data_IF_558377353735
#
_entry.id   IF_558377353735
#
_cell.length_a   1.000
_cell.length_b   1.000
_cell.length_c   1.000
_cell.angle_alpha   90.00
_cell.angle_beta   90.00
_cell.angle_gamma   90.00
#
_symmetry.space_group_name_H-M   'P 1'
#
loop_
_entity.id
_entity.type
_entity.pdbx_description
1 polymer ?
2 non-polymer ?
3 water ?
#
# COMPACT_ATOMS: atom_id res chain seq x y z
N UNK A 2 -7.85 16.01 -13.51
CA UNK A 2 -6.62 16.63 -13.06
C UNK A 2 -5.53 16.47 -14.15
N UNK A 3 -4.76 17.54 -14.40
CA UNK A 3 -3.54 17.48 -15.21
C UNK A 3 -2.35 17.83 -14.33
N UNK A 4 -1.44 16.87 -14.14
CA UNK A 4 -0.26 17.09 -13.29
C UNK A 4 0.79 16.04 -13.58
N UNK A 5 2.07 16.46 -13.57
CA UNK A 5 3.19 15.54 -13.76
C UNK A 5 3.11 14.69 -15.03
N UNK A 6 2.78 15.33 -16.15
CA UNK A 6 2.64 14.69 -17.46
C UNK A 6 1.62 13.56 -17.42
N UNK A 7 0.66 13.67 -16.51
CA UNK A 7 -0.39 12.68 -16.36
C UNK A 7 -1.75 13.34 -16.26
N UNK A 8 -2.77 12.64 -16.72
CA UNK A 8 -4.12 13.12 -16.69
C UNK A 8 -4.97 12.03 -16.07
N UNK A 9 -5.75 12.40 -15.09
CA UNK A 9 -6.60 11.43 -14.42
C UNK A 9 -7.96 11.61 -15.04
N UNK A 10 -8.79 10.59 -14.94
CA UNK A 10 -10.16 10.68 -15.46
C UNK A 10 -11.10 11.45 -14.49
N UNK A 11 -10.74 11.46 -13.21
CA UNK A 11 -11.52 12.08 -12.11
C UNK A 11 -10.65 13.05 -11.31
N UNK A 12 -11.26 13.98 -10.53
CA UNK A 12 -10.47 15.01 -9.83
C UNK A 12 -9.66 14.49 -8.62
N UNK A 13 -8.75 13.56 -8.87
CA UNK A 13 -7.85 13.08 -7.84
C UNK A 13 -6.96 14.20 -7.32
N UNK A 14 -6.52 14.05 -6.07
CA UNK A 14 -5.54 14.97 -5.52
C UNK A 14 -4.31 14.86 -6.39
N UNK A 15 -3.72 16.00 -6.77
CA UNK A 15 -2.53 15.94 -7.62
C UNK A 15 -1.38 15.12 -7.04
N UNK A 16 -1.36 14.96 -5.72
CA UNK A 16 -0.34 14.15 -5.09
C UNK A 16 -0.27 12.75 -5.71
N UNK A 17 -1.40 12.19 -6.12
CA UNK A 17 -1.39 10.83 -6.68
C UNK A 17 -0.79 10.75 -8.08
N UNK A 18 -0.81 11.85 -8.82
CA UNK A 18 -0.13 11.94 -10.11
C UNK A 18 1.33 12.39 -9.99
N UNK A 19 1.61 13.24 -9.00
CA UNK A 19 2.94 13.82 -8.79
C UNK A 19 3.93 12.82 -8.23
N UNK A 20 3.44 11.84 -7.45
CA UNK A 20 4.33 10.78 -6.98
C UNK A 20 4.73 9.86 -8.14
N UNK A 21 6.03 9.69 -8.35
CA UNK A 21 6.50 8.79 -9.40
C UNK A 21 7.89 8.27 -9.12
N UNK A 22 8.37 7.37 -9.98
CA UNK A 22 9.57 6.60 -9.67
C UNK A 22 10.63 6.81 -10.76
N UNK A 23 11.33 7.94 -10.70
CA UNK A 23 12.43 8.17 -11.61
C UNK A 23 13.67 7.39 -11.20
N UNK A 24 14.71 7.46 -12.03
CA UNK A 24 15.97 6.75 -11.78
C UNK A 24 17.18 7.69 -11.67
N UNK A 25 17.03 8.96 -12.05
CA UNK A 25 18.17 9.90 -12.03
C UNK A 25 18.27 10.58 -10.67
N UNK A 26 19.19 10.10 -9.83
CA UNK A 26 19.36 10.62 -8.47
C UNK A 26 20.70 11.32 -8.35
N UNK A 27 20.73 12.34 -7.49
CA UNK A 27 21.90 13.22 -7.42
C UNK A 27 23.01 12.76 -6.46
N UNK A 28 22.77 11.68 -5.72
CA UNK A 28 23.80 11.09 -4.87
C UNK A 28 24.10 11.88 -3.60
N UNK A 29 23.26 12.87 -3.31
CA UNK A 29 23.47 13.75 -2.15
C UNK A 29 23.08 13.03 -0.88
N UNK A 30 23.62 13.47 0.28
CA UNK A 30 23.15 12.93 1.56
C UNK A 30 21.73 13.38 1.90
N UNK A 32 19.19 14.13 5.03
CA UNK A 32 19.25 14.29 6.49
C UNK A 32 18.70 13.06 7.21
N UNK A 33 19.36 12.64 8.29
CA UNK A 33 18.90 11.44 9.04
C UNK A 33 17.44 11.56 9.45
N UNK A 34 17.02 12.74 9.92
CA UNK A 34 15.63 12.96 10.39
C UNK A 34 14.60 12.82 9.26
N UNK A 35 15.00 13.18 8.04
CA UNK A 35 14.13 13.06 6.88
C UNK A 35 13.81 11.58 6.65
N UNK A 36 14.82 10.69 6.73
CA UNK A 36 14.54 9.26 6.53
C UNK A 36 13.65 8.70 7.64
N UNK A 37 13.90 9.14 8.86
CA UNK A 37 13.12 8.69 9.99
C UNK A 37 11.65 9.16 9.89
N UNK A 38 11.43 10.38 9.39
CA UNK A 38 10.09 10.88 9.11
C UNK A 38 9.37 9.99 8.09
N UNK A 39 10.10 9.67 7.02
CA UNK A 39 9.59 8.79 5.95
C UNK A 39 9.17 7.44 6.49
N UNK A 40 10.03 6.81 7.29
CA UNK A 40 9.71 5.52 7.87
C UNK A 40 8.65 5.61 8.96
N UNK A 41 8.59 6.75 9.66
CA UNK A 41 7.54 7.01 10.65
C UNK A 41 6.17 7.02 9.97
N UNK A 42 6.05 7.73 8.86
CA UNK A 42 4.80 7.72 8.08
C UNK A 42 4.41 6.32 7.62
N UNK A 43 5.39 5.59 7.09
CA UNK A 43 5.20 4.20 6.66
C UNK A 43 4.62 3.30 7.79
N UNK A 44 5.14 3.46 9.00
CA UNK A 44 4.75 2.64 10.15
C UNK A 44 3.40 3.02 10.74
N UNK A 45 2.85 4.15 10.29
CA UNK A 45 1.47 4.54 10.61
C UNK A 45 0.39 3.92 9.70
N UNK A 46 0.81 3.02 8.80
CA UNK A 46 -0.13 2.40 7.88
C UNK A 46 -1.11 1.51 8.62
N UNK A 47 -2.30 1.27 8.02
CA UNK A 47 -3.18 0.28 8.63
C UNK A 47 -2.69 -1.13 8.33
N UNK A 48 -3.14 -2.07 9.14
CA UNK A 48 -2.81 -3.47 8.96
C UNK A 48 -3.85 -4.30 9.67
N UNK A 49 -4.08 -5.51 9.18
CA UNK A 49 -4.98 -6.44 9.84
C UNK A 49 -4.58 -6.58 11.31
N UNK A 50 -5.58 -6.46 12.17
CA UNK A 50 -5.41 -6.59 13.64
C UNK A 50 -4.40 -5.63 14.26
N UNK A 51 -4.06 -4.55 13.55
CA UNK A 51 -2.96 -3.67 13.93
C UNK A 51 -1.67 -4.43 14.26
N UNK A 52 -1.42 -5.53 13.54
CA UNK A 52 -0.25 -6.36 13.78
C UNK A 52 1.05 -5.66 13.37
N UNK A 53 0.96 -4.75 12.38
CA UNK A 53 2.10 -3.96 11.93
C UNK A 53 3.25 -4.87 11.52
N UNK A 54 3.04 -5.71 10.49
CA UNK A 54 3.98 -6.77 10.11
C UNK A 54 5.22 -6.30 9.32
N UNK A 55 5.21 -5.07 8.86
CA UNK A 55 6.35 -4.49 8.14
C UNK A 55 7.61 -4.30 9.00
N UNK A 56 8.76 -4.48 8.36
CA UNK A 56 10.04 -4.08 8.90
C UNK A 56 10.82 -3.39 7.78
N UNK A 57 11.74 -2.51 8.17
CA UNK A 57 12.61 -1.76 7.24
C UNK A 57 14.08 -1.86 7.66
N UNK A 58 14.92 -2.32 6.75
CA UNK A 58 16.37 -2.33 6.98
C UNK A 58 16.98 -1.35 5.98
N UNK A 59 17.63 -0.31 6.50
CA UNK A 59 18.06 0.80 5.68
C UNK A 59 19.53 1.18 5.85
N UNK A 60 20.04 1.87 4.83
CA UNK A 60 21.39 2.42 4.81
C UNK A 60 21.41 3.76 4.06
N UNK A 61 22.10 4.75 4.63
CA UNK A 61 22.38 6.00 3.93
C UNK A 61 23.58 5.86 3.02
N UNK A 62 23.63 6.72 2.01
CA UNK A 62 24.76 6.78 1.10
C UNK A 62 26.15 6.86 1.79
N UNK A 63 26.22 7.50 2.96
CA UNK A 63 27.48 7.57 3.79
C UNK A 63 27.78 6.38 4.71
N UNK A 64 26.96 5.35 4.65
CA UNK A 64 27.09 4.20 5.52
C UNK A 64 28.28 3.32 5.16
N UNK A 65 28.94 2.76 6.17
CA UNK A 65 29.92 1.69 5.96
C UNK A 65 29.35 0.52 5.18
N UNK A 66 28.04 0.30 5.24
CA UNK A 66 27.40 -0.81 4.50
C UNK A 66 26.70 -0.44 3.21
N UNK A 67 26.84 0.79 2.77
CA UNK A 67 26.27 1.21 1.50
C UNK A 67 26.61 0.23 0.36
N UNK A 68 27.89 -0.13 0.18
CA UNK A 68 28.20 -1.00 -0.96
C UNK A 68 27.55 -2.38 -0.89
N UNK A 69 27.36 -2.88 0.32
CA UNK A 69 26.64 -4.13 0.50
C UNK A 69 25.19 -3.96 0.04
N UNK A 70 24.55 -2.89 0.45
CA UNK A 70 23.17 -2.63 0.03
C UNK A 70 23.06 -2.50 -1.48
N UNK A 71 24.04 -1.84 -2.11
CA UNK A 71 24.06 -1.73 -3.58
C UNK A 71 24.20 -3.11 -4.25
N UNK A 72 25.09 -3.96 -3.74
CA UNK A 72 25.41 -5.19 -4.45
C UNK A 72 24.36 -6.27 -4.24
N UNK A 73 23.43 -6.02 -3.30
CA UNK A 73 22.26 -6.85 -3.07
C UNK A 73 21.13 -6.58 -4.08
N UNK A 74 21.31 -5.55 -4.89
CA UNK A 74 20.43 -5.33 -6.04
C UNK A 74 21.05 -6.00 -7.25
N UNK A 76 22.22 -6.17 -11.20
CA UNK A 76 23.15 -5.28 -11.92
C UNK A 76 22.43 -4.13 -12.59
N UNK A 77 21.32 -4.44 -13.25
CA UNK A 77 20.52 -3.44 -13.94
C UNK A 77 20.08 -2.33 -13.01
N UNK A 78 19.50 -2.70 -11.88
CA UNK A 78 19.10 -1.71 -10.88
C UNK A 78 20.29 -0.99 -10.25
N UNK A 79 21.40 -1.69 -10.01
CA UNK A 79 22.58 -1.06 -9.41
C UNK A 79 23.01 0.18 -10.16
N UNK A 80 22.92 0.12 -11.49
CA UNK A 80 23.46 1.14 -12.38
C UNK A 80 22.97 2.53 -12.00
N UNK A 81 21.70 2.63 -11.60
CA UNK A 81 21.10 3.93 -11.24
C UNK A 81 20.89 4.08 -9.74
N UNK A 82 20.51 2.99 -9.07
CA UNK A 82 20.21 3.05 -7.63
C UNK A 82 21.43 3.35 -6.75
N UNK A 83 22.63 3.09 -7.27
CA UNK A 83 23.85 3.37 -6.54
C UNK A 83 24.03 4.84 -6.30
N UNK A 84 23.28 5.67 -7.03
CA UNK A 84 23.36 7.11 -6.89
C UNK A 84 22.20 7.72 -6.08
N UNK A 85 21.36 6.86 -5.50
CA UNK A 85 20.31 7.29 -4.61
C UNK A 85 20.93 7.73 -3.28
N UNK A 86 20.11 8.39 -2.46
CA UNK A 86 20.55 8.90 -1.17
C UNK A 86 20.42 7.87 -0.05
N UNK A 87 19.46 6.97 -0.20
CA UNK A 87 19.13 5.93 0.77
C UNK A 87 18.73 4.69 0.00
N UNK A 88 19.17 3.53 0.47
CA UNK A 88 18.65 2.24 0.03
C UNK A 88 18.09 1.53 1.25
N UNK A 89 16.96 0.84 1.07
CA UNK A 89 16.39 0.04 2.12
C UNK A 89 15.60 -1.14 1.56
N UNK A 90 15.33 -2.11 2.41
CA UNK A 90 14.50 -3.25 2.05
C UNK A 90 13.26 -3.27 2.93
N UNK A 91 12.13 -3.45 2.26
CA UNK A 91 10.87 -3.61 2.93
C UNK A 91 10.63 -5.10 3.15
N UNK A 92 10.44 -5.46 4.40
CA UNK A 92 10.35 -6.83 4.85
C UNK A 92 9.02 -6.99 5.55
N UNK A 93 8.48 -8.20 5.61
CA UNK A 93 7.28 -8.44 6.42
C UNK A 93 7.33 -9.79 7.14
N UNK A 94 6.75 -9.81 8.33
CA UNK A 94 6.61 -11.04 9.12
C UNK A 94 5.47 -11.85 8.52
N UNK A 95 5.75 -13.09 8.08
CA UNK A 95 4.75 -13.89 7.34
C UNK A 95 3.81 -14.67 8.25
N UNK A 96 3.84 -14.35 9.52
CA UNK A 96 3.05 -15.05 10.50
C UNK A 96 2.81 -14.10 11.64
N UNK A 97 1.87 -14.45 12.50
CA UNK A 97 1.82 -13.83 13.81
C UNK A 97 2.43 -14.79 14.82
N UNK A 98 3.03 -14.23 15.85
CA UNK A 98 3.64 -15.02 16.90
C UNK A 98 3.11 -14.53 18.23
N UNK A 99 2.78 -15.48 19.10
CA UNK A 99 2.11 -15.19 20.35
C UNK A 99 3.14 -14.97 21.46
N UNK A 100 2.66 -14.58 22.63
CA UNK A 100 3.50 -14.46 23.82
C UNK A 100 4.25 -15.79 24.08
N UNK A 101 3.60 -16.90 23.74
CA UNK A 101 4.14 -18.25 23.91
C UNK A 101 4.98 -18.74 22.71
N UNK A 102 5.07 -17.92 21.66
CA UNK A 102 5.93 -18.23 20.51
C UNK A 102 5.24 -19.10 19.47
N UNK A 103 3.91 -19.19 19.57
CA UNK A 103 3.13 -19.97 18.64
C UNK A 103 2.94 -19.18 17.35
N UNK A 104 3.23 -19.81 16.21
CA UNK A 104 3.18 -19.14 14.89
C UNK A 104 1.92 -19.52 14.09
N UNK A 105 1.28 -18.49 13.52
CA UNK A 105 0.14 -18.67 12.63
C UNK A 105 0.36 -17.89 11.34
N UNK A 106 0.19 -18.52 10.17
CA UNK A 106 0.35 -17.86 8.89
C UNK A 106 -0.51 -16.61 8.79
N UNK A 107 0.08 -15.54 8.26
CA UNK A 107 -0.64 -14.29 8.09
C UNK A 107 -1.21 -14.22 6.68
N UNK A 108 -2.50 -13.90 6.60
CA UNK A 108 -3.17 -13.80 5.31
C UNK A 108 -2.90 -12.48 4.60
N UNK A 109 -2.48 -11.45 5.35
CA UNK A 109 -2.40 -10.08 4.79
C UNK A 109 -1.03 -9.41 4.89
N UNK A 110 0.00 -10.11 5.36
CA UNK A 110 1.29 -9.44 5.65
C UNK A 110 1.92 -8.69 4.46
N UNK A 111 1.82 -9.26 3.26
CA UNK A 111 2.40 -8.62 2.09
C UNK A 111 1.56 -7.43 1.63
N UNK A 112 0.26 -7.63 1.64
CA UNK A 112 -0.71 -6.58 1.39
C UNK A 112 -0.47 -5.39 2.33
N UNK A 113 -0.36 -5.69 3.62
CA UNK A 113 -0.20 -4.66 4.62
C UNK A 113 1.16 -3.93 4.46
N UNK A 114 2.21 -4.67 4.18
CA UNK A 114 3.52 -4.12 3.84
C UNK A 114 3.46 -3.14 2.64
N UNK A 115 2.62 -3.44 1.66
CA UNK A 115 2.39 -2.56 0.50
C UNK A 115 1.77 -1.24 0.85
N UNK A 116 0.79 -1.27 1.76
CA UNK A 116 0.23 -0.05 2.34
C UNK A 116 1.31 0.82 3.03
N UNK A 117 2.17 0.18 3.81
CA UNK A 117 3.29 0.87 4.44
C UNK A 117 4.27 1.45 3.39
N UNK A 118 4.52 0.68 2.34
CA UNK A 118 5.36 1.13 1.25
C UNK A 118 4.78 2.35 0.53
N UNK A 119 3.48 2.34 0.22
CA UNK A 119 2.89 3.53 -0.41
C UNK A 119 3.03 4.73 0.51
N UNK A 120 2.79 4.51 1.79
CA UNK A 120 2.91 5.55 2.78
C UNK A 120 4.33 6.13 2.79
N UNK A 121 5.32 5.24 2.73
CA UNK A 121 6.75 5.59 2.60
C UNK A 121 7.02 6.50 1.38
N UNK A 122 6.53 6.03 0.22
CA UNK A 122 6.66 6.76 -1.05
C UNK A 122 5.99 8.13 -1.00
N UNK A 124 5.23 9.95 1.83
CA UNK A 124 5.96 10.84 2.74
C UNK A 124 7.27 11.34 2.11
N UNK A 125 7.98 10.46 1.42
CA UNK A 125 9.17 10.85 0.66
C UNK A 125 8.85 11.96 -0.35
N UNK A 126 7.84 11.71 -1.18
CA UNK A 126 7.31 12.71 -2.09
C UNK A 126 7.04 14.06 -1.41
N UNK A 127 6.33 14.00 -0.28
CA UNK A 127 5.97 15.23 0.43
C UNK A 127 7.17 16.04 0.93
N UNK A 128 8.29 15.36 1.21
CA UNK A 128 9.54 16.00 1.62
C UNK A 128 10.42 16.47 0.47
N UNK A 129 10.01 16.21 -0.77
CA UNK A 129 10.75 16.68 -1.92
C UNK A 129 11.64 15.63 -2.53
N UNK A 130 11.47 14.37 -2.10
CA UNK A 130 12.27 13.25 -2.62
C UNK A 130 11.41 12.40 -3.54
N UNK A 131 12.04 11.41 -4.14
CA UNK A 131 11.32 10.35 -4.84
C UNK A 131 11.79 9.00 -4.38
N UNK A 132 10.84 8.09 -4.16
CA UNK A 132 11.12 6.71 -3.80
C UNK A 132 10.88 5.82 -5.02
N UNK A 133 11.64 4.75 -5.16
CA UNK A 133 11.55 3.88 -6.33
C UNK A 133 11.66 2.43 -5.85
N UNK A 134 10.57 1.68 -6.03
CA UNK A 134 10.51 0.30 -5.60
C UNK A 134 11.30 -0.60 -6.52
N UNK A 136 12.03 -4.93 -7.34
CA UNK A 136 11.99 -6.37 -7.15
C UNK A 136 13.19 -7.09 -7.74
N UNK A 137 13.96 -6.39 -8.56
CA UNK A 137 15.19 -6.90 -9.14
C UNK A 137 16.31 -6.89 -8.09
N UNK A 138 16.21 -7.82 -7.16
CA UNK A 138 17.06 -7.86 -5.98
C UNK A 138 17.33 -9.31 -5.62
N UNK A 139 18.42 -9.57 -4.90
CA UNK A 139 18.78 -10.93 -4.52
C UNK A 139 18.18 -11.24 -3.14
N UNK A 140 16.96 -11.77 -3.09
CA UNK A 140 16.23 -11.91 -1.82
C UNK A 140 16.90 -12.86 -0.81
N UNK A 141 17.41 -13.99 -1.29
CA UNK A 141 18.08 -14.94 -0.42
C UNK A 141 19.38 -14.36 0.14
N UNK A 142 20.14 -13.63 -0.70
CA UNK A 142 21.35 -12.96 -0.22
C UNK A 142 21.00 -11.85 0.78
N UNK A 143 19.92 -11.13 0.54
CA UNK A 143 19.44 -10.12 1.49
C UNK A 143 19.17 -10.75 2.86
N UNK A 144 18.44 -11.86 2.87
CA UNK A 144 18.11 -12.55 4.10
C UNK A 144 19.36 -12.97 4.87
N UNK A 145 20.34 -13.51 4.15
CA UNK A 145 21.57 -14.00 4.76
C UNK A 145 22.45 -12.85 5.23
N UNK A 146 22.71 -11.88 4.35
CA UNK A 146 23.65 -10.78 4.66
C UNK A 146 23.10 -9.76 5.66
N UNK A 147 21.78 -9.59 5.71
CA UNK A 147 21.18 -8.59 6.62
C UNK A 147 20.56 -9.22 7.86
N UNK A 148 20.80 -10.51 8.06
CA UNK A 148 20.40 -11.22 9.28
C UNK A 148 18.89 -11.19 9.48
N UNK A 149 18.15 -11.43 8.41
CA UNK A 149 16.72 -11.45 8.50
C UNK A 149 16.33 -12.79 9.10
N UNK A 150 15.52 -12.79 10.18
CA UNK A 150 15.18 -14.04 10.86
C UNK A 150 14.18 -14.85 10.05
N UNK A 151 14.04 -16.11 10.42
CA UNK A 151 13.09 -17.01 9.81
C UNK A 151 11.68 -16.46 10.00
N UNK A 152 10.85 -16.62 8.99
CA UNK A 152 9.46 -16.19 9.07
C UNK A 152 9.29 -14.73 8.71
N UNK A 153 10.35 -14.12 8.17
CA UNK A 153 10.27 -12.77 7.60
C UNK A 153 10.57 -12.82 6.11
N UNK A 154 9.73 -12.15 5.34
CA UNK A 154 9.81 -12.14 3.88
C UNK A 154 10.33 -10.79 3.36
N UNK A 155 11.22 -10.87 2.36
CA UNK A 155 11.69 -9.68 1.66
C UNK A 155 10.65 -9.35 0.58
N UNK A 156 10.01 -8.21 0.72
CA UNK A 156 8.99 -7.76 -0.20
C UNK A 156 9.59 -6.99 -1.37
N UNK A 157 10.42 -5.99 -1.06
CA UNK A 157 10.98 -5.13 -2.10
C UNK A 157 12.15 -4.29 -1.60
N UNK A 158 13.02 -3.88 -2.52
CA UNK A 158 14.00 -2.86 -2.23
C UNK A 158 13.43 -1.49 -2.55
N UNK A 159 13.98 -0.44 -1.95
CA UNK A 159 13.55 0.92 -2.21
C UNK A 159 14.75 1.83 -2.25
N UNK A 160 14.85 2.58 -3.34
CA UNK A 160 15.83 3.63 -3.51
C UNK A 160 15.11 4.98 -3.33
N UNK A 161 15.69 5.85 -2.51
CA UNK A 161 15.15 7.18 -2.26
C UNK A 161 16.23 8.23 -2.45
N UNK A 162 15.87 9.33 -3.09
CA UNK A 162 16.84 10.39 -3.35
C UNK A 162 16.21 11.61 -3.96
N UNK A 163 17.07 12.52 -4.38
CA UNK A 163 16.66 13.77 -4.99
C UNK A 163 16.89 13.71 -6.49
N UNK A 164 15.82 14.00 -7.23
CA UNK A 164 15.81 13.89 -8.68
C UNK A 164 16.81 14.83 -9.30
N UNK A 165 17.47 14.39 -10.37
CA UNK A 165 18.34 15.26 -11.14
C UNK A 165 18.14 15.02 -12.64
N UNK A 166 18.96 15.67 -13.46
CA UNK A 166 18.80 15.63 -14.91
C UNK A 166 19.02 14.22 -15.45
N UNK A 167 18.16 13.82 -16.38
CA UNK A 167 18.22 12.48 -16.99
C UNK A 167 19.53 12.23 -17.74
N UNK A 168 20.23 13.30 -18.11
CA UNK A 168 21.50 13.18 -18.84
C UNK A 168 22.52 12.32 -18.12
N UNK A 169 22.40 12.16 -16.79
CA UNK A 169 23.33 11.31 -16.04
C UNK A 169 23.11 9.82 -16.26
N UNK A 170 21.97 9.48 -16.86
CA UNK A 170 21.59 8.09 -17.11
C UNK A 170 22.12 7.60 -18.45
N UNK A 171 22.37 6.27 -18.56
CA UNK A 171 22.56 5.76 -19.92
C UNK A 171 21.30 6.00 -20.77
N UNK A 172 21.48 6.10 -22.07
CA UNK A 172 20.41 6.54 -22.97
C UNK A 172 19.11 5.76 -22.84
N UNK A 173 19.20 4.45 -22.69
CA UNK A 173 17.98 3.64 -22.58
C UNK A 173 17.17 3.98 -21.32
N UNK A 174 17.84 4.23 -20.21
CA UNK A 174 17.15 4.67 -18.99
C UNK A 174 16.66 6.12 -19.09
N UNK A 175 17.46 6.98 -19.69
CA UNK A 175 17.07 8.37 -19.91
C UNK A 175 15.76 8.43 -20.69
N UNK A 176 15.63 7.59 -21.70
CA UNK A 176 14.40 7.51 -22.49
C UNK A 176 13.21 7.07 -21.66
N UNK A 177 13.45 6.34 -20.57
CA UNK A 177 12.36 5.88 -19.69
C UNK A 177 12.08 6.79 -18.53
N UNK A 178 12.82 7.90 -18.45
CA UNK A 178 12.68 8.83 -17.37
C UNK A 178 11.46 9.73 -17.63
N UNK A 179 10.27 9.14 -17.60
CA UNK A 179 9.04 9.87 -17.88
C UNK A 179 7.92 9.19 -17.08
N UNK A 180 7.02 9.98 -16.45
CA UNK A 180 6.05 9.30 -15.61
C UNK A 180 5.17 8.32 -16.40
N UNK A 181 5.05 7.12 -15.86
CA UNK A 181 4.25 6.08 -16.45
C UNK A 181 2.77 6.43 -16.48
N UNK A 182 2.06 5.74 -17.35
CA UNK A 182 0.60 5.84 -17.45
C UNK A 182 -0.11 4.65 -16.78
N UNK A 183 -1.44 4.68 -16.80
CA UNK A 183 -2.26 3.59 -16.24
C UNK A 183 -3.34 3.22 -17.22
N UNK A 184 -3.91 2.03 -17.04
CA UNK A 184 -5.07 1.62 -17.81
C UNK A 184 -6.25 2.50 -17.38
N UNK A 185 -7.27 2.61 -18.25
CA UNK A 185 -8.53 3.27 -17.86
C UNK A 185 -9.10 2.70 -16.55
N UNK A 186 -9.62 3.57 -15.69
CA UNK A 186 -10.23 3.17 -14.43
C UNK A 186 -11.24 2.05 -14.65
N UNK A 187 -12.05 2.15 -15.70
CA UNK A 187 -13.05 1.12 -15.98
C UNK A 187 -12.48 -0.27 -16.24
N UNK A 188 -11.19 -0.37 -16.56
CA UNK A 188 -10.57 -1.66 -16.75
C UNK A 188 -10.23 -2.36 -15.43
N UNK A 189 -10.33 -1.66 -14.32
CA UNK A 189 -9.99 -2.26 -13.02
C UNK A 189 -11.05 -2.08 -11.94
N UNK A 190 -12.04 -1.22 -12.16
CA UNK A 190 -13.07 -0.95 -11.16
C UNK A 190 -14.42 -1.33 -11.75
N UNK A 191 -15.07 -2.29 -11.12
CA UNK A 191 -16.30 -2.89 -11.60
C UNK A 191 -17.42 -2.75 -10.56
N UNK A 192 -18.58 -2.30 -11.01
CA UNK A 192 -19.74 -2.21 -10.12
C UNK A 192 -20.50 -3.52 -10.06
N UNK A 193 -20.78 -3.99 -8.84
CA UNK A 193 -21.73 -5.10 -8.64
C UNK A 193 -21.13 -6.48 -8.69
N UNK A 194 -20.31 -6.72 -9.71
CA UNK A 194 -19.64 -8.01 -9.90
C UNK A 194 -18.41 -7.81 -10.77
N UNK A 195 -17.58 -8.84 -10.86
CA UNK A 195 -16.35 -8.77 -11.66
C UNK A 195 -16.74 -8.80 -13.16
N UNK A 196 -16.63 -7.68 -13.86
CA UNK A 196 -17.04 -7.68 -15.29
C UNK A 196 -15.88 -7.61 -16.25
N UNK A 197 -14.67 -7.41 -15.73
CA UNK A 197 -13.47 -7.33 -16.55
C UNK A 197 -13.12 -8.67 -17.17
N UNK A 198 -12.30 -8.64 -18.21
CA UNK A 198 -11.77 -9.88 -18.77
C UNK A 198 -10.81 -10.53 -17.76
N UNK A 199 -10.63 -11.85 -17.84
CA UNK A 199 -9.63 -12.52 -17.00
C UNK A 199 -8.20 -12.34 -17.56
N UNK A 200 -8.11 -12.09 -18.87
CA UNK A 200 -6.86 -11.68 -19.51
C UNK A 200 -7.17 -11.03 -20.85
N UNK B 2 4.66 15.22 15.51
CA UNK B 2 3.34 15.64 15.08
C UNK B 2 2.23 15.17 16.04
N UNK B 3 1.29 16.07 16.34
CA UNK B 3 0.11 15.76 17.14
C UNK B 3 -1.15 16.03 16.32
N UNK B 4 -1.93 14.98 16.09
CA UNK B 4 -3.17 15.13 15.34
C UNK B 4 -4.03 13.88 15.54
N UNK B 5 -5.35 14.06 15.53
CA UNK B 5 -6.29 12.94 15.65
C UNK B 5 -6.04 12.04 16.87
N UNK B 6 -5.76 12.65 18.02
CA UNK B 6 -5.51 11.87 19.25
C UNK B 6 -4.35 10.87 19.09
N UNK B 7 -3.42 11.19 18.19
CA UNK B 7 -2.21 10.40 17.98
C UNK B 7 -1.00 11.29 18.12
N UNK B 8 0.13 10.69 18.41
CA UNK B 8 1.37 11.43 18.50
C UNK B 8 2.47 10.71 17.75
N UNK B 9 3.12 11.39 16.82
CA UNK B 9 4.23 10.80 16.07
C UNK B 9 5.57 11.13 16.72
N UNK B 10 6.58 10.32 16.46
CA UNK B 10 7.92 10.57 16.98
C UNK B 10 8.64 11.59 16.09
N UNK B 11 8.34 11.58 14.80
CA UNK B 11 8.99 12.45 13.83
C UNK B 11 7.95 13.29 13.11
N UNK B 12 8.37 14.42 12.50
CA UNK B 12 7.37 15.35 11.98
C UNK B 12 6.70 14.90 10.69
N UNK B 13 5.90 13.83 10.79
CA UNK B 13 5.15 13.32 9.64
C UNK B 13 4.05 14.32 9.25
N UNK B 14 3.64 14.30 7.99
CA UNK B 14 2.47 15.02 7.57
C UNK B 14 1.27 14.53 8.40
N UNK B 15 0.46 15.46 8.93
CA UNK B 15 -0.65 15.01 9.79
C UNK B 15 -1.68 14.14 9.07
N UNK B 16 -1.68 14.12 7.74
CA UNK B 16 -2.51 13.18 7.01
C UNK B 16 -2.31 11.72 7.43
N UNK B 17 -1.07 11.34 7.74
CA UNK B 17 -0.79 9.95 8.15
C UNK B 17 -1.38 9.59 9.53
N UNK B 18 -1.56 10.60 10.36
CA UNK B 18 -2.18 10.46 11.66
C UNK B 18 -3.69 10.62 11.57
N UNK B 19 -4.14 11.46 10.66
CA UNK B 19 -5.57 11.79 10.53
C UNK B 19 -6.37 10.69 9.88
N UNK B 20 -5.70 9.93 9.00
CA UNK B 20 -6.32 8.78 8.37
C UNK B 20 -6.47 7.69 9.41
N UNK B 21 -7.70 7.23 9.62
CA UNK B 21 -7.98 6.11 10.50
C UNK B 21 -9.26 5.37 10.10
N UNK B 22 -9.54 4.29 10.82
CA UNK B 22 -10.56 3.34 10.42
C UNK B 22 -11.67 3.25 11.49
N UNK B 23 -12.59 4.21 11.47
CA UNK B 23 -13.75 4.11 12.36
C UNK B 23 -14.78 3.07 11.88
N UNK B 24 -15.75 2.80 12.73
CA UNK B 24 -16.83 1.87 12.44
C UNK B 24 -18.21 2.52 12.42
N UNK B 25 -18.37 3.71 13.02
CA UNK B 25 -19.67 4.39 13.07
C UNK B 25 -19.87 5.22 11.81
N UNK B 26 -20.68 4.69 10.89
CA UNK B 26 -20.99 5.35 9.62
C UNK B 26 -22.46 5.77 9.55
N UNK B 27 -22.74 6.84 8.81
CA UNK B 27 -24.07 7.46 8.80
C UNK B 27 -25.07 6.94 7.74
N UNK B 28 -24.63 6.00 6.91
CA UNK B 28 -25.53 5.36 5.96
C UNK B 28 -25.95 6.23 4.78
N UNK B 29 -25.38 7.43 4.67
CA UNK B 29 -25.72 8.35 3.60
C UNK B 29 -25.22 7.86 2.24
N UNK B 30 -25.91 8.25 1.16
CA UNK B 30 -25.38 8.00 -0.18
C UNK B 30 -24.07 8.75 -0.40
N UNK B 32 -21.87 10.33 -3.43
CA UNK B 32 -21.90 10.62 -4.86
C UNK B 32 -21.05 9.67 -5.70
N UNK B 33 -21.61 9.24 -6.82
CA UNK B 33 -20.95 8.27 -7.68
C UNK B 33 -19.54 8.76 -8.06
N UNK B 34 -19.39 10.05 -8.38
CA UNK B 34 -18.09 10.58 -8.81
C UNK B 34 -17.07 10.54 -7.68
N UNK B 35 -17.51 10.69 -6.43
CA UNK B 35 -16.61 10.65 -5.30
C UNK B 35 -15.95 9.28 -5.20
N UNK B 36 -16.74 8.20 -5.30
CA UNK B 36 -16.15 6.86 -5.27
C UNK B 36 -15.22 6.65 -6.45
N UNK B 37 -15.60 7.13 -7.64
CA UNK B 37 -14.71 6.98 -8.79
C UNK B 37 -13.38 7.73 -8.59
N UNK B 38 -13.44 8.88 -7.93
CA UNK B 38 -12.23 9.66 -7.65
C UNK B 38 -11.32 8.86 -6.71
N UNK B 39 -11.94 8.23 -5.70
CA UNK B 39 -11.23 7.38 -4.76
C UNK B 39 -10.54 6.22 -5.46
N UNK B 40 -11.25 5.51 -6.32
CA UNK B 40 -10.67 4.37 -7.04
C UNK B 40 -9.68 4.81 -8.14
N UNK B 41 -9.87 6.01 -8.68
CA UNK B 41 -8.93 6.55 -9.64
C UNK B 41 -7.58 6.76 -8.92
N UNK B 42 -7.62 7.35 -7.73
CA UNK B 42 -6.42 7.51 -6.91
C UNK B 42 -5.76 6.17 -6.67
N UNK B 43 -6.56 5.17 -6.26
CA UNK B 43 -6.07 3.80 -6.03
C UNK B 43 -5.33 3.22 -7.23
N UNK B 44 -5.87 3.44 -8.42
CA UNK B 44 -5.31 2.85 -9.65
C UNK B 44 -4.05 3.55 -10.14
N UNK B 45 -3.74 4.71 -9.54
CA UNK B 45 -2.46 5.39 -9.76
C UNK B 45 -1.33 4.88 -8.89
N UNK B 46 -1.56 3.87 -8.07
CA UNK B 46 -0.48 3.31 -7.27
C UNK B 46 0.66 2.78 -8.15
N UNK B 47 1.87 2.67 -7.58
CA UNK B 47 2.94 1.98 -8.27
C UNK B 47 2.70 0.46 -8.14
N UNK B 48 3.26 -0.28 -9.09
CA UNK B 48 3.29 -1.74 -9.08
C UNK B 48 4.48 -2.25 -9.85
N UNK B 49 4.93 -3.46 -9.51
CA UNK B 49 6.02 -4.09 -10.25
C UNK B 49 5.65 -4.12 -11.73
N UNK B 50 6.60 -3.70 -12.56
CA UNK B 50 6.47 -3.65 -14.02
C UNK B 50 5.24 -2.86 -14.49
N UNK B 51 4.69 -2.00 -13.64
CA UNK B 51 3.43 -1.33 -13.94
C UNK B 51 2.34 -2.32 -14.40
N UNK B 52 2.36 -3.53 -13.85
CA UNK B 52 1.31 -4.52 -14.14
C UNK B 52 -0.09 -4.13 -13.67
N UNK B 53 -0.19 -3.27 -12.63
CA UNK B 53 -1.48 -2.81 -12.16
C UNK B 53 -2.44 -3.99 -11.85
N UNK B 54 -2.04 -4.89 -10.93
CA UNK B 54 -2.75 -6.17 -10.71
C UNK B 54 -4.02 -6.05 -9.88
N UNK B 55 -4.28 -4.88 -9.34
CA UNK B 55 -5.50 -4.64 -8.55
C UNK B 55 -6.77 -4.61 -9.39
N UNK B 56 -7.85 -5.09 -8.79
CA UNK B 56 -9.20 -4.86 -9.25
C UNK B 56 -10.07 -4.52 -8.04
N UNK B 57 -11.12 -3.76 -8.29
CA UNK B 57 -12.06 -3.33 -7.27
C UNK B 57 -13.48 -3.66 -7.71
N UNK B 58 -14.21 -4.41 -6.89
CA UNK B 58 -15.62 -4.68 -7.17
C UNK B 58 -16.42 -4.02 -6.06
N UNK B 59 -17.32 -3.12 -6.44
CA UNK B 59 -17.93 -2.19 -5.50
C UNK B 59 -19.45 -2.12 -5.60
N UNK B 60 -20.08 -1.71 -4.51
CA UNK B 60 -21.51 -1.41 -4.51
C UNK B 60 -21.80 -0.22 -3.57
N UNK B 61 -22.74 0.64 -4.00
CA UNK B 61 -23.28 1.71 -3.16
C UNK B 61 -24.40 1.20 -2.26
N UNK B 62 -24.59 1.84 -1.11
CA UNK B 62 -25.66 1.45 -0.20
C UNK B 62 -27.05 1.40 -0.88
N UNK B 63 -27.27 2.26 -1.88
CA UNK B 63 -28.51 2.25 -2.70
C UNK B 63 -28.59 1.12 -3.74
N UNK B 64 -27.84 0.06 -3.56
CA UNK B 64 -27.61 -0.85 -4.68
C UNK B 64 -28.52 -2.04 -4.56
N UNK B 65 -28.88 -2.57 -5.72
CA UNK B 65 -29.49 -3.90 -5.82
C UNK B 65 -28.60 -4.96 -5.16
N UNK B 66 -27.29 -4.77 -5.27
CA UNK B 66 -26.30 -5.71 -4.74
C UNK B 66 -25.96 -5.55 -3.26
N UNK B 67 -26.46 -4.50 -2.61
CA UNK B 67 -26.04 -4.20 -1.22
C UNK B 67 -26.20 -5.37 -0.26
N UNK B 68 -27.38 -6.02 -0.25
CA UNK B 68 -27.58 -7.14 0.68
C UNK B 68 -26.54 -8.24 0.47
N UNK B 69 -26.25 -8.55 -0.80
CA UNK B 69 -25.21 -9.52 -1.11
C UNK B 69 -23.85 -9.08 -0.57
N UNK B 70 -23.47 -7.83 -0.84
CA UNK B 70 -22.19 -7.34 -0.37
C UNK B 70 -22.09 -7.41 1.16
N UNK B 71 -23.18 -7.06 1.86
CA UNK B 71 -23.20 -7.14 3.32
C UNK B 71 -23.09 -8.58 3.78
N UNK B 72 -23.75 -9.51 3.09
CA UNK B 72 -23.74 -10.88 3.58
C UNK B 72 -22.40 -11.58 3.35
N UNK B 73 -21.56 -11.04 2.45
CA UNK B 73 -20.21 -11.57 2.21
C UNK B 73 -19.15 -11.16 3.26
N UNK B 74 -19.58 -10.38 4.25
CA UNK B 74 -18.77 -10.01 5.40
C UNK B 74 -19.15 -10.93 6.55
N UNK B 76 -20.06 -11.83 10.46
CA UNK B 76 -21.10 -11.17 11.23
C UNK B 76 -20.63 -9.99 12.06
N UNK B 77 -19.42 -10.09 12.61
CA UNK B 77 -18.91 -9.02 13.45
C UNK B 77 -18.64 -7.76 12.66
N UNK B 78 -18.31 -7.93 11.39
CA UNK B 78 -18.15 -6.83 10.45
C UNK B 78 -19.49 -6.27 9.94
N UNK B 79 -20.44 -7.17 9.63
CA UNK B 79 -21.76 -6.73 9.15
C UNK B 79 -22.39 -5.70 10.08
N UNK B 80 -22.30 -5.94 11.39
CA UNK B 80 -22.98 -5.15 12.43
C UNK B 80 -22.82 -3.65 12.22
N UNK B 81 -21.63 -3.25 11.73
CA UNK B 81 -21.30 -1.84 11.58
C UNK B 81 -21.11 -1.43 10.12
N UNK B 82 -20.52 -2.32 9.31
CA UNK B 82 -20.22 -2.00 7.90
C UNK B 82 -21.49 -1.87 7.07
N UNK B 83 -22.58 -2.50 7.51
CA UNK B 83 -23.84 -2.41 6.81
C UNK B 83 -24.35 -0.97 6.78
N UNK B 84 -23.80 -0.10 7.63
CA UNK B 84 -24.18 1.29 7.62
C UNK B 84 -23.21 2.22 6.89
N UNK B 85 -22.17 1.67 6.27
CA UNK B 85 -21.29 2.45 5.38
C UNK B 85 -22.00 2.86 4.09
N UNK B 86 -21.44 3.84 3.38
CA UNK B 86 -22.01 4.33 2.11
C UNK B 86 -21.64 3.41 0.94
N UNK B 87 -20.45 2.82 1.00
CA UNK B 87 -19.92 1.94 -0.05
C UNK B 87 -19.22 0.73 0.58
N UNK B 88 -19.38 -0.43 -0.07
CA UNK B 88 -18.64 -1.64 0.25
C UNK B 88 -17.98 -2.11 -1.02
N UNK B 89 -16.75 -2.54 -0.94
CA UNK B 89 -16.06 -3.06 -2.09
C UNK B 89 -15.06 -4.11 -1.66
N UNK B 90 -14.62 -4.89 -2.63
CA UNK B 90 -13.55 -5.86 -2.41
C UNK B 90 -12.34 -5.56 -3.30
N UNK B 91 -11.19 -5.54 -2.67
CA UNK B 91 -9.93 -5.38 -3.37
C UNK B 91 -9.44 -6.77 -3.75
N UNK B 92 -9.09 -6.90 -5.01
CA UNK B 92 -8.80 -8.19 -5.62
C UNK B 92 -7.45 -7.97 -6.31
N UNK B 93 -6.64 -9.02 -6.43
CA UNK B 93 -5.38 -8.91 -7.21
C UNK B 93 -5.21 -10.07 -8.17
N UNK B 94 -4.60 -9.77 -9.33
CA UNK B 94 -4.27 -10.75 -10.35
C UNK B 94 -2.96 -11.40 -9.98
N UNK B 95 -2.98 -12.71 -9.76
CA UNK B 95 -1.82 -13.40 -9.17
C UNK B 95 -0.76 -13.89 -10.18
N UNK B 96 -0.96 -13.52 -11.45
CA UNK B 96 -0.17 -14.02 -12.57
C UNK B 96 -0.19 -13.06 -13.73
N UNK B 97 0.69 -13.32 -14.71
CA UNK B 97 0.65 -12.64 -15.99
C UNK B 97 0.76 -13.76 -17.02
N UNK B 98 0.48 -13.44 -18.27
CA UNK B 98 0.52 -14.44 -19.34
C UNK B 98 1.27 -13.83 -20.52
N UNK B 99 2.21 -14.59 -21.08
CA UNK B 99 3.08 -14.09 -22.16
C UNK B 99 2.29 -14.06 -23.45
N UNK B 100 2.83 -13.41 -24.47
CA UNK B 100 2.23 -13.41 -25.82
C UNK B 100 1.89 -14.82 -26.27
N UNK B 101 2.80 -15.76 -25.99
CA UNK B 101 2.68 -17.15 -26.43
C UNK B 101 1.88 -18.07 -25.49
N UNK B 102 1.31 -17.47 -24.44
CA UNK B 102 0.38 -18.18 -23.57
C UNK B 102 0.94 -18.80 -22.30
N UNK B 103 2.15 -18.45 -21.91
CA UNK B 103 2.78 -19.04 -20.74
C UNK B 103 2.43 -18.19 -19.53
N UNK B 104 1.76 -18.81 -18.57
CA UNK B 104 1.34 -18.14 -17.32
C UNK B 104 2.51 -18.11 -16.36
N UNK B 105 2.74 -16.95 -15.75
CA UNK B 105 3.84 -16.75 -14.82
C UNK B 105 3.30 -16.15 -13.52
N UNK B 106 3.58 -16.78 -12.36
CA UNK B 106 3.16 -16.25 -11.08
C UNK B 106 3.74 -14.87 -10.83
N UNK B 107 2.94 -13.99 -10.22
CA UNK B 107 3.43 -12.67 -9.86
C UNK B 107 3.94 -12.70 -8.45
N UNK B 108 5.16 -12.23 -8.25
CA UNK B 108 5.72 -12.20 -6.91
C UNK B 108 5.17 -11.06 -6.03
N UNK B 109 4.61 -9.99 -6.61
CA UNK B 109 4.32 -8.79 -5.82
C UNK B 109 2.86 -8.39 -5.83
N UNK B 110 1.98 -9.25 -6.32
CA UNK B 110 0.60 -8.81 -6.58
C UNK B 110 -0.19 -8.39 -5.33
N UNK B 111 0.00 -9.08 -4.21
CA UNK B 111 -0.69 -8.66 -2.96
C UNK B 111 -0.06 -7.38 -2.41
N UNK B 112 1.26 -7.31 -2.42
CA UNK B 112 2.02 -6.13 -2.00
C UNK B 112 1.54 -4.90 -2.79
N UNK B 113 1.47 -5.04 -4.11
CA UNK B 113 1.05 -3.94 -4.96
C UNK B 113 -0.39 -3.55 -4.70
N UNK B 114 -1.27 -4.55 -4.54
CA UNK B 114 -2.67 -4.28 -4.17
C UNK B 114 -2.78 -3.47 -2.87
N UNK B 115 -1.92 -3.80 -1.91
CA UNK B 115 -1.80 -3.04 -0.67
C UNK B 115 -1.50 -1.57 -0.88
N UNK B 116 -0.62 -1.25 -1.85
CA UNK B 116 -0.32 0.15 -2.17
C UNK B 116 -1.55 0.87 -2.75
N UNK B 117 -2.29 0.16 -3.60
CA UNK B 117 -3.53 0.68 -4.16
C UNK B 117 -4.57 0.92 -3.03
N UNK B 118 -4.62 -0.02 -2.09
CA UNK B 118 -5.54 0.12 -0.93
C UNK B 118 -5.18 1.33 -0.08
N UNK B 119 -3.90 1.58 0.22
CA UNK B 119 -3.59 2.79 1.00
C UNK B 119 -3.99 4.04 0.24
N UNK B 120 -3.68 4.06 -1.07
CA UNK B 120 -4.05 5.18 -1.92
C UNK B 120 -5.57 5.42 -1.88
N UNK B 121 -6.34 4.33 -1.97
CA UNK B 121 -7.80 4.37 -1.82
C UNK B 121 -8.20 5.04 -0.52
N UNK B 122 -7.67 4.54 0.58
CA UNK B 122 -7.93 5.09 1.90
C UNK B 122 -7.52 6.56 2.08
N UNK B 124 -7.18 8.93 -0.43
CA UNK B 124 -8.06 9.76 -1.25
C UNK B 124 -9.46 9.86 -0.61
N UNK B 125 -9.93 8.76 -0.02
CA UNK B 125 -11.19 8.77 0.72
C UNK B 125 -11.10 9.79 1.86
N UNK B 126 -10.02 9.68 2.62
CA UNK B 126 -9.75 10.63 3.68
C UNK B 126 -9.73 12.08 3.23
N UNK B 127 -9.03 12.35 2.14
CA UNK B 127 -8.95 13.71 1.63
C UNK B 127 -10.28 14.29 1.15
N UNK B 128 -11.22 13.43 0.77
CA UNK B 128 -12.57 13.87 0.39
C UNK B 128 -13.52 13.96 1.60
N UNK B 129 -13.03 13.65 2.79
CA UNK B 129 -13.82 13.80 4.03
C UNK B 129 -14.52 12.55 4.51
N UNK B 130 -14.16 11.41 3.93
CA UNK B 130 -14.72 10.13 4.28
C UNK B 130 -13.69 9.34 5.09
N UNK B 131 -14.05 8.12 5.45
CA UNK B 131 -13.12 7.19 6.07
C UNK B 131 -13.31 5.82 5.44
N UNK B 132 -12.20 5.16 5.15
CA UNK B 132 -12.21 3.81 4.60
C UNK B 132 -11.81 2.89 5.74
N UNK B 133 -12.33 1.66 5.73
CA UNK B 133 -12.05 0.69 6.80
C UNK B 133 -11.85 -0.68 6.13
N UNK B 134 -10.64 -1.22 6.25
CA UNK B 134 -10.28 -2.49 5.63
C UNK B 134 -10.80 -3.66 6.45
N UNK B 136 -10.67 -8.06 6.74
CA UNK B 136 -10.25 -9.39 6.39
C UNK B 136 -11.26 -10.43 6.87
N UNK B 137 -12.18 -10.01 7.75
CA UNK B 137 -13.21 -10.90 8.27
C UNK B 137 -14.34 -10.98 7.25
N UNK B 138 -14.07 -11.73 6.20
CA UNK B 138 -14.93 -11.81 5.02
C UNK B 138 -14.94 -13.26 4.51
N UNK B 139 -15.95 -13.61 3.70
CA UNK B 139 -16.07 -14.96 3.15
C UNK B 139 -15.51 -15.04 1.74
N UNK B 140 -14.20 -15.25 1.63
CA UNK B 140 -13.48 -15.12 0.36
C UNK B 140 -13.95 -16.06 -0.74
N UNK B 141 -14.14 -17.32 -0.39
CA UNK B 141 -14.59 -18.30 -1.37
C UNK B 141 -15.99 -17.99 -1.86
N UNK B 142 -16.84 -17.49 -0.97
CA UNK B 142 -18.19 -17.06 -1.34
C UNK B 142 -18.12 -15.76 -2.18
N UNK B 143 -17.16 -14.90 -1.88
CA UNK B 143 -16.94 -13.69 -2.70
C UNK B 143 -16.54 -14.08 -4.14
N UNK B 144 -15.61 -15.01 -4.26
CA UNK B 144 -15.16 -15.50 -5.56
C UNK B 144 -16.36 -16.04 -6.37
N UNK B 145 -17.17 -16.88 -5.73
CA UNK B 145 -18.37 -17.44 -6.34
C UNK B 145 -19.41 -16.38 -6.75
N UNK B 146 -19.82 -15.55 -5.79
CA UNK B 146 -20.97 -14.66 -6.02
C UNK B 146 -20.68 -13.46 -6.92
N UNK B 147 -19.43 -12.98 -6.90
CA UNK B 147 -19.00 -11.83 -7.70
C UNK B 147 -18.26 -12.22 -8.97
N UNK B 148 -18.28 -13.50 -9.31
CA UNK B 148 -17.74 -14.04 -10.57
C UNK B 148 -16.27 -13.70 -10.78
N UNK B 149 -15.48 -13.85 -9.72
CA UNK B 149 -14.06 -13.56 -9.80
C UNK B 149 -13.35 -14.72 -10.55
N UNK B 150 -12.60 -14.38 -11.61
CA UNK B 150 -12.01 -15.47 -12.38
C UNK B 150 -10.88 -16.17 -11.64
N UNK B 151 -10.51 -17.34 -12.14
CA UNK B 151 -9.37 -18.09 -11.60
C UNK B 151 -8.11 -17.22 -11.70
N UNK B 152 -7.20 -17.34 -10.74
CA UNK B 152 -5.95 -16.60 -10.79
C UNK B 152 -6.08 -15.15 -10.30
N UNK B 153 -7.20 -14.85 -9.64
CA UNK B 153 -7.41 -13.56 -9.00
C UNK B 153 -7.76 -13.83 -7.56
N UNK B 154 -7.11 -13.08 -6.67
CA UNK B 154 -7.14 -13.32 -5.24
C UNK B 154 -7.92 -12.24 -4.52
N UNK B 155 -8.78 -12.61 -3.57
CA UNK B 155 -9.48 -11.61 -2.75
C UNK B 155 -8.50 -11.19 -1.67
N UNK B 156 -8.20 -9.90 -1.63
CA UNK B 156 -7.28 -9.34 -0.65
C UNK B 156 -7.97 -8.83 0.62
N UNK B 157 -9.02 -8.02 0.44
CA UNK B 157 -9.69 -7.40 1.57
C UNK B 157 -11.04 -6.83 1.14
N UNK B 158 -11.97 -6.75 2.08
CA UNK B 158 -13.13 -5.89 1.92
C UNK B 158 -12.79 -4.46 2.36
N UNK B 159 -13.51 -3.47 1.85
CA UNK B 159 -13.39 -2.10 2.33
C UNK B 159 -14.75 -1.49 2.48
N UNK B 160 -14.99 -0.90 3.65
CA UNK B 160 -16.17 -0.09 3.90
C UNK B 160 -15.77 1.38 3.83
N UNK B 161 -16.54 2.20 3.13
CA UNK B 161 -16.23 3.63 3.07
C UNK B 161 -17.50 4.41 3.42
N UNK B 162 -17.34 5.47 4.21
CA UNK B 162 -18.48 6.31 4.52
C UNK B 162 -18.12 7.54 5.30
N UNK B 163 -19.15 8.14 5.89
CA UNK B 163 -19.05 9.38 6.64
C UNK B 163 -19.25 9.08 8.11
N UNK B 164 -18.28 9.49 8.91
CA UNK B 164 -18.25 9.22 10.33
C UNK B 164 -19.46 9.82 11.00
N UNK B 165 -19.97 9.14 12.03
CA UNK B 165 -21.02 9.65 12.87
C UNK B 165 -20.73 9.29 14.34
N UNK B 166 -21.56 9.81 15.23
CA UNK B 166 -21.39 9.63 16.66
C UNK B 166 -21.27 8.16 17.02
N UNK B 167 -20.29 7.84 17.87
CA UNK B 167 -20.03 6.46 18.30
C UNK B 167 -21.15 5.83 19.11
N UNK B 168 -22.05 6.66 19.64
CA UNK B 168 -23.20 6.17 20.38
C UNK B 168 -24.02 5.12 19.64
N UNK B 169 -23.95 5.07 18.31
CA UNK B 169 -24.71 4.08 17.52
C UNK B 169 -24.14 2.65 17.61
N UNK B 170 -22.91 2.54 18.09
CA UNK B 170 -22.20 1.26 18.15
C UNK B 170 -22.50 0.55 19.46
N UNK B 171 -22.41 -0.79 19.46
CA UNK B 171 -22.40 -1.51 20.72
C UNK B 171 -21.13 -1.17 21.53
N UNK B 172 -21.19 -1.32 22.85
CA UNK B 172 -20.16 -0.83 23.77
C UNK B 172 -18.75 -1.29 23.44
N UNK B 173 -18.59 -2.56 23.09
CA UNK B 173 -17.26 -3.07 22.75
C UNK B 173 -16.67 -2.30 21.55
N UNK B 174 -17.53 -1.98 20.59
CA UNK B 174 -17.08 -1.24 19.41
C UNK B 174 -16.91 0.25 19.70
N UNK B 175 -17.81 0.82 20.50
CA UNK B 175 -17.67 2.19 20.99
C UNK B 175 -16.29 2.39 21.63
N UNK B 176 -15.89 1.47 22.49
CA UNK B 176 -14.58 1.54 23.18
C UNK B 176 -13.42 1.52 22.20
N UNK B 177 -13.65 0.93 21.02
CA UNK B 177 -12.63 0.77 19.99
C UNK B 177 -12.72 1.84 18.91
N UNK B 178 -13.68 2.76 19.07
CA UNK B 178 -13.91 3.84 18.13
C UNK B 178 -12.99 5.00 18.49
N UNK B 179 -11.69 4.71 18.49
CA UNK B 179 -10.67 5.70 18.78
C UNK B 179 -9.46 5.40 17.91
N UNK B 180 -8.71 6.44 17.52
CA UNK B 180 -7.54 6.18 16.68
C UNK B 180 -6.52 5.25 17.33
N UNK B 181 -6.20 4.16 16.63
CA UNK B 181 -5.24 3.17 17.10
C UNK B 181 -3.81 3.74 17.20
N UNK B 182 -2.96 3.05 17.94
CA UNK B 182 -1.56 3.43 18.13
C UNK B 182 -0.62 2.50 17.39
N UNK B 183 0.67 2.83 17.45
CA UNK B 183 1.70 2.04 16.77
C UNK B 183 2.88 1.78 17.69
N UNK B 184 3.66 0.76 17.37
CA UNK B 184 4.89 0.47 18.12
C UNK B 184 5.91 1.59 17.87
N UNK B 185 6.88 1.78 18.76
CA UNK B 185 7.92 2.78 18.42
C UNK B 185 8.57 2.48 17.08
N UNK B 186 8.92 3.52 16.32
CA UNK B 186 9.56 3.34 15.04
C UNK B 186 10.76 2.40 15.12
N UNK B 187 11.59 2.55 16.15
CA UNK B 187 12.82 1.77 16.30
C UNK B 187 12.58 0.27 16.43
N UNK B 188 11.33 -0.12 16.73
CA UNK B 188 10.94 -1.52 16.80
C UNK B 188 10.71 -2.15 15.43
N UNK B 189 10.54 -1.32 14.38
CA UNK B 189 10.35 -1.83 13.03
C UNK B 189 11.33 -1.31 11.96
N UNK B 190 12.08 -0.24 12.28
CA UNK B 190 13.05 0.34 11.37
C UNK B 190 14.47 0.14 11.90
N UNK B 191 15.28 -0.58 11.14
CA UNK B 191 16.62 -0.96 11.57
C UNK B 191 17.67 -0.46 10.59
N UNK B 192 18.69 0.23 11.10
CA UNK B 192 19.79 0.68 10.28
C UNK B 192 20.83 -0.42 10.07
N UNK B 193 21.21 -0.64 8.81
CA UNK B 193 22.36 -1.50 8.50
C UNK B 193 22.06 -2.99 8.46
N UNK B 194 21.40 -3.49 9.50
CA UNK B 194 21.10 -4.92 9.63
C UNK B 194 19.79 -5.08 10.35
N UNK B 195 19.11 -6.20 10.12
CA UNK B 195 17.90 -6.52 10.88
C UNK B 195 18.32 -6.81 12.33
N UNK B 196 17.86 -5.97 13.26
CA UNK B 196 18.24 -6.08 14.68
C UNK B 196 17.05 -6.23 15.62
N UNK B 197 15.86 -6.41 15.06
CA UNK B 197 14.66 -6.39 15.88
C UNK B 197 14.38 -7.71 16.59
N UNK B 198 13.27 -7.70 17.34
CA UNK B 198 12.63 -8.89 17.92
C UNK B 198 12.91 -8.95 19.41
#
# INVERSE_FOLDING_TARGET
XTNSNNRQSEYPVDPLFLDRWSPRAFDGSPXPKEHLLTILDAAHWAPSASNHQPWRFVYAHKDSEDWPLFVELLXEGNQKWAKNASVLLFVISRDHTISHEGEKKPSATHSFDAGAAWFSLAXQAHLLGYHAHGXGGIFKDRIVEKLDIPDGFKVEAGVAIGTLTDKSILPDDLAEREVPSKRVPLADVAFEGRFTGKAD
XTNSNNRQSEYPVDPLFLDRWSPRAFDGSPXPKEHLLTILDAAHWAPSASNHQPWRFVYAHKDSEDWPLFVELLXEGNQKWAKNASVLLFVISRDHTISHEGEKKPSATHSFDAGAAWFSLAXQAHLLGYHAHGXGGIFKDRIVEKLDIPDGFKVEAGVAIGTLTDKSILPDDLAEREVPSKRVPLADVAFEGRFTGKAD
#
